data_IF_403014292909
#
_entry.id   IF_403014292909
#
_cell.length_a   1.000
_cell.length_b   1.000
_cell.length_c   1.000
_cell.angle_alpha   90.00
_cell.angle_beta   90.00
_cell.angle_gamma   90.00
#
_symmetry.space_group_name_H-M   'P 1'
#
loop_
_entity.id
_entity.type
_entity.pdbx_description
1 polymer ?
#
# COMPACT_ATOMS: atom_id res chain seq x y z
N UNK A 1 -0.28 2.24 -33.96
CA UNK A 1 0.71 2.30 -32.71
C UNK A 1 0.18 3.51 -31.53
N UNK A 2 -1.02 3.03 -30.53
CA UNK A 2 -1.69 3.36 -29.41
C UNK A 2 -0.56 3.88 -28.95
N UNK A 3 -0.47 5.45 -29.30
CA UNK A 3 0.58 6.42 -28.10
C UNK A 3 -0.02 6.56 -26.62
N UNK A 4 0.25 6.69 -25.69
CA UNK A 4 0.43 6.67 -24.20
C UNK A 4 -0.35 7.26 -23.85
N UNK A 5 -0.67 8.18 -24.65
CA UNK A 5 -1.93 9.23 -23.92
C UNK A 5 -3.34 8.57 -24.49
N UNK A 6 -3.41 7.16 -25.29
CA UNK A 6 -4.26 6.86 -25.34
C UNK A 6 -4.95 5.79 -24.52
N UNK A 7 -3.80 4.98 -23.95
CA UNK A 7 -3.49 4.26 -22.83
C UNK A 7 -3.98 4.91 -21.22
N UNK A 8 -3.44 6.38 -21.25
CA UNK A 8 -3.73 7.11 -19.80
C UNK A 8 -5.15 7.00 -20.16
N UNK A 9 -5.51 7.54 -21.15
CA UNK A 9 -7.09 7.80 -21.21
C UNK A 9 -8.81 6.98 -20.80
N UNK A 10 -7.98 5.87 -21.59
CA UNK A 10 -8.36 4.16 -21.44
C UNK A 10 -8.40 4.00 -19.60
N UNK A 11 -7.03 3.69 -19.23
CA UNK A 11 -6.83 3.87 -17.55
C UNK A 11 -7.92 4.66 -16.78
N UNK A 12 -7.91 6.06 -17.01
CA UNK A 12 -8.49 6.76 -16.13
C UNK A 12 -10.28 6.83 -16.46
N UNK A 13 -10.49 6.41 -17.56
CA UNK A 13 -11.84 5.83 -17.95
C UNK A 13 -12.45 4.19 -17.05
N UNK A 14 -11.21 3.18 -16.57
CA UNK A 14 -11.12 2.50 -16.04
C UNK A 14 -11.37 2.55 -14.41
N UNK A 15 -10.43 3.26 -13.98
CA UNK A 15 -10.18 3.65 -12.93
C UNK A 15 -11.26 4.53 -12.29
N UNK A 16 -12.54 5.74 -12.83
CA UNK A 16 -13.53 6.13 -12.73
C UNK A 16 -14.62 4.91 -12.48
N UNK A 17 -14.95 4.07 -13.38
CA UNK A 17 -15.83 3.21 -13.21
C UNK A 17 -15.08 1.93 -11.92
N UNK A 18 -14.30 1.78 -11.83
CA UNK A 18 -13.86 0.66 -10.88
C UNK A 18 -14.25 2.10 -9.42
N UNK A 19 -14.20 3.29 -9.25
CA UNK A 19 -14.50 3.45 -7.98
C UNK A 19 -16.06 3.68 -7.73
N UNK A 20 -16.52 4.17 -8.86
CA UNK A 20 -17.94 3.97 -9.49
C UNK A 20 -18.92 3.15 -8.49
N UNK A 21 -17.79 1.40 -8.74
CA UNK A 21 -18.52 0.46 -8.66
C UNK A 21 -18.84 -0.45 -7.19
N UNK A 22 -17.48 0.64 -6.74
CA UNK A 22 -17.36 0.69 -5.30
C UNK A 22 -16.18 -0.37 -5.02
N UNK A 23 -14.82 -0.35 -5.87
CA UNK A 23 -13.67 -0.83 -5.42
C UNK A 23 -13.59 0.14 -4.00
N UNK A 24 -13.72 0.76 -3.58
CA UNK A 24 -13.19 1.44 -2.48
C UNK A 24 -13.88 -0.25 -0.78
N UNK A 25 -14.45 -0.72 -1.48
CA UNK A 25 -14.32 -1.62 -0.26
C UNK A 25 -13.07 -2.73 -0.66
N UNK A 26 -12.43 -3.09 -1.13
CA UNK A 26 -11.16 -3.98 -1.11
C UNK A 26 -10.51 -3.11 -0.92
N UNK A 27 -10.13 -1.29 -1.20
CA UNK A 27 -8.76 -0.99 -0.77
C UNK A 27 -9.57 -0.85 0.69
N UNK A 28 -10.10 -0.48 1.28
CA UNK A 28 -10.50 -0.78 2.75
C UNK A 28 -9.56 -2.07 3.26
N UNK A 29 -10.18 -3.48 3.16
CA UNK A 29 -9.58 -4.25 3.31
C UNK A 29 -7.91 -4.40 3.19
N UNK A 30 -7.43 -3.82 1.77
CA UNK A 30 -6.29 -3.95 1.99
C UNK A 30 -5.25 -2.69 2.61
N UNK A 31 -6.05 -1.49 3.04
CA UNK A 31 -5.52 -0.89 3.61
C UNK A 31 -5.20 -1.20 5.81
N UNK A 32 -6.44 -2.20 5.99
CA UNK A 32 -6.43 -2.92 7.43
C UNK A 32 -5.06 -3.95 7.35
N UNK A 33 -5.23 -4.75 6.38
CA UNK A 33 -3.82 -5.70 6.37
C UNK A 33 -2.53 -4.52 6.34
N UNK A 34 -2.47 -3.68 5.68
CA UNK A 34 -1.44 -3.42 5.79
C UNK A 34 -1.03 -2.51 7.35
N UNK A 35 -2.08 -1.51 7.63
CA UNK A 35 -2.25 -1.08 8.97
C UNK A 35 -1.54 -1.91 9.90
N UNK A 36 -1.71 -3.17 9.97
CA UNK A 36 -1.82 -4.42 10.53
C UNK A 36 0.07 -4.76 10.65
N UNK A 37 0.73 -5.11 9.55
CA UNK A 37 1.93 -5.37 9.13
C UNK A 37 3.34 -4.18 9.43
N UNK A 38 2.40 -2.82 9.56
CA UNK A 38 3.30 -1.82 9.36
C UNK A 38 3.41 -1.37 11.14
N UNK A 39 2.28 -2.32 12.22
CA UNK A 39 2.58 -1.88 13.30
C UNK A 39 3.49 -2.99 14.12
N UNK A 40 3.70 -4.05 13.33
CA UNK A 40 3.47 -5.81 13.65
C UNK A 40 5.61 -4.88 13.37
N UNK A 41 5.58 -4.15 12.35
CA UNK A 41 7.15 -4.13 11.28
C UNK A 41 7.77 -2.95 12.17
N UNK A 42 6.74 -1.78 12.87
CA UNK A 42 7.53 -1.03 14.07
C UNK A 42 7.90 -1.85 15.47
N UNK A 43 7.42 -2.78 15.91
CA UNK A 43 7.60 -3.32 17.09
C UNK A 43 8.67 -3.68 16.58
N UNK A 44 8.98 -5.02 16.02
CA UNK A 44 10.04 -5.70 15.10
C UNK A 44 11.26 -4.53 15.08
N UNK A 45 11.21 -3.52 14.15
CA UNK A 45 12.22 -2.50 14.37
C UNK A 45 12.60 -2.08 15.43
N UNK A 46 11.73 -1.83 16.43
CA UNK A 46 12.41 -1.11 17.60
C UNK A 46 12.99 -2.15 18.51
N UNK A 47 12.59 -3.39 18.51
CA UNK A 47 13.15 -4.55 19.29
C UNK A 47 14.74 -5.07 18.67
N UNK A 48 14.87 -5.31 16.92
CA UNK A 48 16.26 -5.00 16.13
C UNK A 48 17.18 -4.26 16.58
N UNK A 49 16.68 -2.96 16.57
CA UNK A 49 17.24 -1.37 16.61
C UNK A 49 17.76 -1.39 18.49
N UNK A 50 17.17 -1.86 19.69
CA UNK A 50 17.53 -1.58 21.11
C UNK A 50 18.46 -2.96 20.84
N UNK A 51 18.09 -3.73 20.23
CA UNK A 51 19.17 -5.28 20.30
C UNK A 51 20.08 -4.91 19.70
N UNK A 52 20.58 -4.73 18.65
CA UNK A 52 21.29 -3.96 17.77
C UNK A 52 22.23 -3.09 18.58
N UNK A 53 21.59 -1.92 19.61
CA UNK A 53 22.34 -0.67 20.16
C UNK A 53 22.86 -1.18 21.58
N UNK A 54 22.44 -2.41 22.18
CA UNK A 54 22.82 -3.19 23.42
C UNK A 54 24.32 -3.70 22.84
N UNK A 55 23.99 -4.50 21.67
CA UNK A 55 25.39 -5.44 21.29
C UNK A 55 26.75 -4.87 20.98
N UNK A 56 26.37 -3.46 20.70
CA UNK A 56 27.27 -2.32 20.56
C UNK A 56 28.01 -1.32 21.63
N UNK A 57 27.14 -1.42 22.86
CA UNK A 57 27.64 -0.86 23.77
C UNK A 57 28.41 -2.14 24.78
#
# INVERSE_FOLDING_TARGET
MGNLLHYAVVFLIVALVAAAVGFGGVAGFAMEAARLLFWVFIILFVVSLVAGLVRRA
#
